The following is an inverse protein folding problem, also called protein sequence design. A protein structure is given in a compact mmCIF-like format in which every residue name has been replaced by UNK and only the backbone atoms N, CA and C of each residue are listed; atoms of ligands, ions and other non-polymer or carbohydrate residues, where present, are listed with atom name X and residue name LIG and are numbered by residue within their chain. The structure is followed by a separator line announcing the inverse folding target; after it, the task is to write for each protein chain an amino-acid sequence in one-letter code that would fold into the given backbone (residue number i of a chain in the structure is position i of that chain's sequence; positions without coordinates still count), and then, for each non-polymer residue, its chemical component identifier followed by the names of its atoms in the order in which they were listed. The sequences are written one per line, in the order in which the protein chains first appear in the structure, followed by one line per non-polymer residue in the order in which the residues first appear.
data_IF_800034871277
#
_entry.id   IF_800034871277
#
_cell.length_a   1.000
_cell.length_b   1.000
_cell.length_c   1.000
_cell.angle_alpha   90.00
_cell.angle_beta   90.00
_cell.angle_gamma   90.00
#
_symmetry.space_group_name_H-M   'P 1'
#
loop_
_entity.id
_entity.type
_entity.pdbx_description
1 polymer ?
#
# COMPACT_ATOMS: atom_id res chain seq x y z
N UNK A 1 0.57 -7.18 2.56
CA UNK A 1 2.11 -7.20 1.56
C UNK A 1 2.79 -8.38 2.39
N UNK A 2 3.67 -8.23 3.44
CA UNK A 2 4.63 -8.51 3.96
C UNK A 2 3.76 -9.78 4.94
N UNK A 3 2.87 -9.72 5.98
CA UNK A 3 2.07 -10.50 6.63
C UNK A 3 0.85 -10.96 6.21
N UNK A 4 -0.01 -10.19 5.00
CA UNK A 4 -1.12 -10.38 4.68
C UNK A 4 -1.14 -11.65 3.54
N UNK A 5 -0.76 -12.79 3.99
CA UNK A 5 -0.28 -14.25 2.71
C UNK A 5 -1.89 -14.49 3.18
N UNK A 6 -2.22 -14.82 2.13
CA UNK A 6 -3.60 -15.81 2.35
C UNK A 6 -4.39 -14.23 2.11
N UNK A 7 -4.92 -13.35 2.04
CA UNK A 7 -5.86 -11.91 2.25
C UNK A 7 -5.72 -11.93 0.60
N UNK A 8 -7.13 -11.43 -0.05
CA UNK A 8 -7.65 -11.06 -1.29
C UNK A 8 -7.09 -9.29 -1.42
N UNK A 9 -5.96 -9.28 -1.79
CA UNK A 9 -6.80 -7.45 -1.67
C UNK A 9 -6.83 -7.19 -3.47
N UNK A 10 -7.64 -6.41 -3.84
CA UNK A 10 -7.78 -5.45 -4.64
C UNK A 10 -6.67 -4.71 -4.48
N UNK A 11 -6.60 -3.90 -5.69
CA UNK A 11 -5.89 -2.46 -5.57
C UNK A 11 -6.74 -1.45 -4.77
N UNK A 12 -7.87 -1.01 -4.67
CA UNK A 12 -8.22 -0.01 -3.20
C UNK A 12 -8.38 -0.35 -2.08
N UNK A 13 -8.45 -1.90 -1.58
CA UNK A 13 -8.15 -2.81 -0.64
C UNK A 13 -6.57 -2.86 -0.25
N UNK A 14 -6.00 -3.04 -1.18
CA UNK A 14 -4.18 -3.15 -0.74
C UNK A 14 -3.93 -1.54 -0.32
N UNK A 15 -3.79 -0.80 -1.27
CA UNK A 15 -3.84 0.76 -0.87
C UNK A 15 -3.82 0.93 0.29
N UNK A 16 -5.60 0.54 1.04
CA UNK A 16 -5.78 1.17 2.32
C UNK A 16 -5.49 0.50 3.29
N UNK A 17 -5.26 -1.27 2.90
CA UNK A 17 -3.95 -2.06 3.98
C UNK A 17 -2.51 -1.61 4.33
N UNK A 18 -2.11 -0.93 3.23
CA UNK A 18 -0.74 -0.08 3.29
C UNK A 18 -1.27 0.95 4.12
N UNK A 19 -1.70 2.26 3.94
CA UNK A 19 -2.25 3.10 4.68
C UNK A 19 -2.41 2.88 6.50
N UNK A 20 -2.97 1.80 6.85
CA UNK A 20 -2.89 1.51 7.96
C UNK A 20 -2.23 0.54 8.88
N UNK A 21 -1.19 0.04 8.03
CA UNK A 21 -0.20 -0.77 8.47
C UNK A 21 0.48 -0.24 9.70
N UNK A 22 0.97 -0.52 10.71
CA UNK A 22 1.50 -0.28 11.57
C UNK A 22 2.90 -0.46 11.39
N UNK A 23 3.55 -0.96 10.34
CA UNK A 23 5.20 -1.39 10.07
C UNK A 23 5.20 -1.33 8.68
N UNK A 24 5.50 0.04 8.07
CA UNK A 24 5.62 0.17 6.37
C UNK A 24 7.41 0.23 6.45
N UNK A 25 7.24 -1.45 5.18
CA UNK A 25 8.93 -1.79 5.53
C UNK A 25 9.17 -0.76 4.15
N UNK A 26 10.13 -0.64 3.98
CA UNK A 26 11.09 0.36 3.29
C UNK A 26 10.26 0.09 1.29
N UNK A 27 9.70 -1.37 1.02
CA UNK A 27 9.20 -1.22 -0.34
C UNK A 27 7.61 -0.75 0.03
N UNK A 28 7.14 -1.47 0.78
CA UNK A 28 5.51 -0.60 1.22
C UNK A 28 5.70 0.89 0.97
N UNK A 29 6.76 1.66 1.47
CA UNK A 29 6.33 2.88 1.54
C UNK A 29 6.75 3.71 0.60
N UNK A 30 7.87 3.11 -0.65
CA UNK A 30 7.96 3.41 -1.73
C UNK A 30 6.39 3.31 -2.54
N UNK A 31 5.94 1.85 -2.65
CA UNK A 31 4.89 1.78 -3.15
C UNK A 31 3.74 2.76 -2.80
N UNK A 32 3.62 2.94 -1.43
CA UNK A 32 2.82 4.38 -1.06
C UNK A 32 3.05 5.49 -1.62
N UNK A 33 4.19 5.87 -1.75
CA UNK A 33 4.32 7.41 -1.92
C UNK A 33 4.58 7.38 -3.30
N UNK A 34 4.89 6.46 -4.39
CA UNK A 34 4.33 6.04 -5.71
C UNK A 34 2.83 6.61 -5.98
N UNK A 35 2.06 5.96 -5.19
CA UNK A 35 0.77 5.88 -5.67
C UNK A 35 -0.19 7.17 -5.01
N UNK A 36 0.20 7.87 -4.45
CA UNK A 36 0.33 9.08 -3.64
C UNK A 36 0.75 10.19 -4.50
N UNK A 37 1.75 9.89 -5.42
CA UNK A 37 2.45 11.06 -6.29
C UNK A 37 1.10 10.88 -7.92
N UNK A 38 0.91 9.65 -8.26
CA UNK A 38 0.55 9.43 -9.34
C UNK A 38 -1.08 10.18 -8.60
N UNK A 39 -1.81 9.66 -7.74
CA UNK A 39 -2.80 10.43 -7.31
C UNK A 39 -3.22 12.11 -7.13
N UNK A 40 -2.07 13.02 -6.70
CA UNK A 40 -1.61 14.09 -7.08
C UNK A 40 -1.52 14.76 -8.29
N UNK A 41 -1.26 14.27 -8.98
CA UNK A 41 -0.61 14.72 -10.79
C UNK A 41 -1.88 13.84 -11.44
N UNK A 42 -3.03 13.71 -10.75
CA UNK A 42 -4.89 13.53 -11.33
C UNK A 42 -5.38 14.26 -10.96
#
# INVERSE_FOLDING_TARGET
GCTAQGQSFNSKTFSKMLQTCPYLCDCHKVILEAEKRYKKEL
#
